data_IF_537818646212
#
_entry.id   IF_537818646212
#
_cell.length_a   1.000
_cell.length_b   1.000
_cell.length_c   1.000
_cell.angle_alpha   90.00
_cell.angle_beta   90.00
_cell.angle_gamma   90.00
#
_symmetry.space_group_name_H-M   'P 1'
#
loop_
_entity.id
_entity.type
_entity.pdbx_description
1 polymer ?
#
# COMPACT_ATOMS: atom_id res chain seq x y z
N UNK A 1 -21.02 16.64 6.20
CA UNK A 1 -20.06 15.87 5.38
C UNK A 1 -20.22 14.51 5.55
N UNK A 2 -19.67 13.58 4.31
CA UNK A 2 -19.37 12.51 4.27
C UNK A 2 -18.30 11.82 4.08
N UNK A 3 -17.29 11.19 4.89
CA UNK A 3 -15.72 10.53 4.36
C UNK A 3 -16.15 9.15 4.26
N UNK A 4 -15.49 9.51 2.78
CA UNK A 4 -15.50 7.32 2.42
C UNK A 4 -14.45 6.76 2.11
N UNK A 5 -14.60 5.27 2.16
CA UNK A 5 -13.75 4.46 1.52
C UNK A 5 -14.67 3.51 0.29
N UNK A 6 -14.35 3.83 -0.80
CA UNK A 6 -15.36 3.52 -2.10
C UNK A 6 -14.60 1.89 -2.62
N UNK A 7 -15.63 1.25 -2.44
CA UNK A 7 -14.92 -0.20 -3.00
C UNK A 7 -14.58 -0.30 -4.75
N UNK A 8 -15.23 0.54 -5.00
CA UNK A 8 -15.48 0.69 -6.98
C UNK A 8 -15.01 2.06 -7.27
N UNK A 9 -14.20 2.50 -8.07
CA UNK A 9 -14.45 3.90 -8.46
C UNK A 9 -15.69 4.47 -9.62
N UNK A 10 -16.83 3.23 -9.26
CA UNK A 10 -17.98 3.45 -10.39
C UNK A 10 -19.13 3.46 -10.11
N UNK A 11 -20.03 4.32 -10.27
CA UNK A 11 -21.52 4.19 -9.57
C UNK A 11 -21.61 5.45 -8.42
N UNK A 12 -21.38 6.06 -8.31
CA UNK A 12 -21.77 7.25 -7.54
C UNK A 12 -21.81 8.46 -7.87
N UNK A 13 -22.03 8.70 -9.03
CA UNK A 13 -22.45 9.92 -9.96
C UNK A 13 -24.05 10.16 -9.35
N UNK A 14 -24.79 9.39 -9.06
CA UNK A 14 -26.16 9.49 -8.49
C UNK A 14 -26.14 9.76 -6.98
N UNK A 15 -25.37 9.19 -6.37
CA UNK A 15 -24.63 9.66 -4.58
C UNK A 15 -24.26 11.03 -4.48
N UNK A 16 -23.44 11.91 -5.55
CA UNK A 16 -23.00 12.62 -5.98
C UNK A 16 -23.92 13.63 -6.18
N UNK A 17 -24.64 13.54 -7.37
CA UNK A 17 -25.74 14.87 -7.62
C UNK A 17 -26.69 14.89 -5.97
N UNK A 18 -27.40 13.76 -5.57
CA UNK A 18 -28.10 14.07 -4.36
C UNK A 18 -27.23 14.81 -3.44
N UNK A 19 -26.11 14.12 -3.03
CA UNK A 19 -25.16 14.96 -1.88
C UNK A 19 -25.00 16.74 -2.32
N UNK A 20 -25.09 16.91 -3.82
CA UNK A 20 -24.68 18.62 -4.42
C UNK A 20 -26.32 18.69 -3.85
N UNK A 21 -26.89 18.65 -4.64
CA UNK A 21 -28.45 18.72 -4.32
C UNK A 21 -29.04 19.28 -2.61
N UNK A 22 -28.24 18.74 -1.76
CA UNK A 22 -28.55 18.69 -0.34
C UNK A 22 -27.40 19.35 0.43
N UNK A 23 -26.79 19.69 -0.28
CA UNK A 23 -25.55 21.01 0.26
C UNK A 23 -24.76 20.04 1.49
N UNK A 24 -24.70 18.59 0.63
CA UNK A 24 -23.74 17.54 1.79
C UNK A 24 -22.61 17.63 0.70
N UNK A 25 -21.29 17.76 1.60
CA UNK A 25 -20.46 17.67 1.03
C UNK A 25 -19.09 15.96 0.92
N UNK A 26 -19.16 15.51 -0.09
CA UNK A 26 -18.21 14.02 0.13
C UNK A 26 -17.14 14.10 -0.02
N UNK A 27 -15.98 12.99 0.52
CA UNK A 27 -14.96 13.18 0.65
C UNK A 27 -14.45 11.87 0.09
N UNK A 28 -13.92 11.27 -0.57
CA UNK A 28 -13.46 10.31 -0.96
C UNK A 28 -11.77 10.19 -0.49
N UNK A 29 -11.14 8.91 0.27
CA UNK A 29 -10.12 8.97 0.24
C UNK A 29 -9.88 7.75 0.03
N UNK A 30 -8.29 7.27 0.25
CA UNK A 30 -7.62 6.00 -0.18
C UNK A 30 -7.87 5.31 -1.97
N UNK A 31 -9.58 5.11 -2.06
CA UNK A 31 -9.68 4.81 -3.09
C UNK A 31 -10.61 5.89 -3.81
N UNK A 32 -9.85 6.28 -4.97
CA UNK A 32 -10.20 7.66 -5.65
C UNK A 32 -11.07 7.34 -6.29
N UNK A 33 -12.65 7.91 -6.77
CA UNK A 33 -13.46 7.71 -7.58
C UNK A 33 -13.06 8.39 -9.15
N UNK A 34 -13.64 8.03 -10.19
CA UNK A 34 -12.92 8.28 -11.51
C UNK A 34 -14.11 9.54 -11.99
N UNK A 35 -13.59 10.41 -11.49
CA UNK A 35 -14.93 11.72 -11.21
C UNK A 35 -13.89 12.76 -10.90
N UNK A 36 -14.07 13.98 -11.18
CA UNK A 36 -13.74 15.11 -10.65
C UNK A 36 -14.99 16.19 -10.40
N UNK A 37 -15.62 15.83 -9.95
CA UNK A 37 -17.47 16.11 -9.22
C UNK A 37 -17.01 16.17 -7.59
N UNK A 38 -16.01 16.06 -6.86
CA UNK A 38 -15.69 15.88 -5.60
C UNK A 38 -14.43 16.13 -5.27
N UNK A 39 -14.00 15.99 -4.27
CA UNK A 39 -13.12 16.43 -3.36
C UNK A 39 -12.24 15.07 -2.92
N UNK A 40 -11.20 14.77 -3.24
CA UNK A 40 -10.64 13.71 -3.16
C UNK A 40 -9.21 13.22 -2.46
N UNK A 41 -8.81 12.23 -1.46
CA UNK A 41 -7.49 12.18 -0.90
C UNK A 41 -6.75 10.84 -0.96
N UNK A 42 -6.13 11.18 -1.42
CA UNK A 42 -5.31 9.74 -1.94
C UNK A 42 -3.65 9.74 -1.66
N UNK A 43 -2.88 8.69 -1.91
CA UNK A 43 -1.20 8.30 -1.79
C UNK A 43 -1.61 7.92 -3.67
N UNK A 44 -0.53 8.48 -4.44
CA UNK A 44 -0.39 8.16 -5.58
C UNK A 44 0.02 6.84 -6.06
N UNK A 45 -0.91 5.83 -6.52
CA UNK A 45 -1.37 4.46 -6.12
C UNK A 45 -0.38 4.31 -7.45
N UNK A 46 -0.37 4.69 -8.46
CA UNK A 46 0.18 4.28 -9.68
C UNK A 46 1.61 4.66 -9.59
N UNK A 47 2.40 5.72 -9.11
CA UNK A 47 3.39 6.11 -8.69
C UNK A 47 4.22 4.76 -7.99
N UNK A 48 3.26 4.47 -6.44
CA UNK A 48 3.50 3.43 -5.68
C UNK A 48 3.86 1.87 -6.21
N UNK A 49 2.56 1.68 -7.21
CA UNK A 49 3.51 0.78 -7.94
C UNK A 49 4.33 0.65 -9.04
N UNK A 50 4.69 2.08 -9.68
CA UNK A 50 6.25 2.43 -9.67
C UNK A 50 7.24 2.33 -8.89
N UNK A 51 7.43 2.44 -7.92
CA UNK A 51 8.35 2.98 -6.82
C UNK A 51 8.64 1.22 -6.19
N UNK A 52 7.55 0.81 -6.54
CA UNK A 52 7.78 -0.95 -5.83
C UNK A 52 8.79 -1.60 -7.12
N UNK A 53 8.12 -1.79 -8.33
CA UNK A 53 8.80 -2.37 -9.33
C UNK A 53 10.48 -1.88 -9.58
N UNK A 54 10.08 -0.63 -9.62
CA UNK A 54 12.08 -0.09 -9.72
C UNK A 54 12.77 -0.35 -8.66
N UNK A 55 12.45 -0.40 -7.52
CA UNK A 55 13.57 -1.22 -6.35
C UNK A 55 13.87 -2.47 -6.73
N UNK A 56 12.54 -2.96 -6.81
CA UNK A 56 12.66 -4.70 -7.66
C UNK A 56 13.93 -4.70 -8.76
N UNK A 57 13.45 -4.01 -9.75
CA UNK A 57 14.48 -4.16 -10.70
C UNK A 57 15.81 -3.70 -10.39
N UNK A 58 16.03 -2.62 -9.79
CA UNK A 58 17.22 -2.21 -8.77
C UNK A 58 17.91 -3.58 -8.67
N UNK A 59 17.29 -4.59 -7.52
CA UNK A 59 18.13 -5.13 -6.50
C UNK A 59 18.06 -6.36 -7.53
N UNK A 60 17.37 -6.90 -8.82
CA UNK A 60 17.68 -7.96 -9.33
C UNK A 60 18.92 -7.19 -10.61
N UNK A 61 19.19 -6.21 -10.96
CA UNK A 61 20.10 -5.40 -11.54
C UNK A 61 21.46 -5.98 -10.96
N UNK A 62 21.35 -5.09 -9.89
CA UNK A 62 22.24 -5.83 -8.71
C UNK A 62 22.77 -7.46 -8.11
N UNK A 63 22.10 -8.06 -8.33
CA UNK A 63 22.38 -9.39 -8.68
C UNK A 63 22.94 -10.05 -10.21
N UNK A 64 23.05 -9.35 -10.69
CA UNK A 64 23.28 -9.58 -12.25
C UNK A 64 21.89 -10.37 -13.43
N UNK A 65 20.50 -10.41 -12.77
CA UNK A 65 19.56 -11.21 -12.90
C UNK A 65 18.22 -10.25 -14.10
N UNK A 66 18.45 -10.40 -15.39
CA UNK A 66 18.38 -9.73 -16.28
C UNK A 66 16.46 -10.32 -16.92
N UNK A 67 16.57 -11.61 -15.98
CA UNK A 67 15.06 -11.99 -16.81
C UNK A 67 14.57 -12.96 -15.68
N UNK A 68 13.50 -13.88 -15.85
CA UNK A 68 12.32 -14.58 -15.50
C UNK A 68 11.32 -14.22 -14.49
N UNK A 69 10.99 -15.30 -13.45
CA UNK A 69 9.26 -15.25 -13.31
C UNK A 69 9.46 -14.10 -11.71
N UNK A 70 8.49 -13.02 -11.58
CA UNK A 70 8.12 -12.20 -10.86
C UNK A 70 6.36 -12.37 -10.33
N UNK A 71 5.99 -12.63 -9.04
CA UNK A 71 4.84 -12.57 -8.35
C UNK A 71 4.34 -11.10 -8.06
N UNK A 72 3.79 -10.79 -8.56
CA UNK A 72 2.49 -9.72 -8.57
C UNK A 72 1.32 -10.21 -7.40
N UNK A 73 1.39 -9.59 -6.26
CA UNK A 73 -0.02 -10.17 -5.63
C UNK A 73 -0.59 -8.95 -5.66
N UNK A 74 -2.17 -9.44 -6.03
CA UNK A 74 -3.38 -8.06 -6.15
C UNK A 74 -4.20 -7.96 -4.71
N UNK A 75 -4.12 -6.54 -4.68
CA UNK A 75 -5.58 -6.49 -4.20
C UNK A 75 -7.23 -7.01 -4.29
N UNK A 76 -7.82 -6.34 -4.12
CA UNK A 76 -9.27 -6.29 -4.47
C UNK A 76 -9.11 -6.20 -5.53
N UNK A 77 -10.02 -7.43 -6.89
CA UNK A 77 -10.48 -6.85 -8.36
C UNK A 77 -11.06 -5.64 -8.03
N UNK A 78 -11.15 -5.15 -9.17
CA UNK A 78 -11.91 -3.69 -10.07
C UNK A 78 -11.92 -2.75 -8.70
N UNK A 79 -10.98 -2.62 -7.89
CA UNK A 79 -10.97 -1.37 -6.81
C UNK A 79 -9.76 -0.32 -7.68
N UNK A 80 -10.18 1.19 -7.80
CA UNK A 80 -8.67 1.75 -7.81
C UNK A 80 -7.38 1.63 -7.93
N UNK A 81 -7.31 1.41 -6.17
CA UNK A 81 -5.94 0.95 -5.90
C UNK A 81 -5.50 -0.35 -6.45
N UNK A 82 -6.16 -0.84 -6.42
CA UNK A 82 -5.23 -2.41 -7.19
C UNK A 82 -4.99 -2.30 -8.71
N UNK A 83 -5.78 -1.73 -9.45
CA UNK A 83 -5.87 -1.51 -10.87
C UNK A 83 -4.96 -0.28 -10.97
N UNK A 84 -4.56 0.73 -10.11
CA UNK A 84 -3.44 1.94 -10.43
C UNK A 84 -2.23 1.30 -10.10
N UNK A 85 -1.86 0.42 -8.95
CA UNK A 85 -0.55 0.29 -8.77
C UNK A 85 -0.13 -1.05 -9.66
N UNK A 86 -1.11 -1.77 -10.13
CA UNK A 86 -0.60 -2.64 -10.75
C UNK A 86 -0.20 -2.05 -12.18
N UNK A 87 -0.87 -0.90 -12.80
CA UNK A 87 -0.58 -0.31 -13.90
C UNK A 87 1.11 -0.15 -13.75
N UNK A 88 0.75 1.01 -12.59
CA UNK A 88 2.57 1.30 -12.52
C UNK A 88 3.29 0.02 -12.28
N UNK A 89 3.39 -1.11 -11.80
CA UNK A 89 3.91 -2.33 -11.74
C UNK A 89 4.86 -2.48 -13.05
N UNK A 90 3.59 -2.62 -13.97
CA UNK A 90 3.81 -3.75 -15.17
C UNK A 90 4.21 -2.37 -16.12
N UNK A 91 4.24 -1.35 -15.95
CA UNK A 91 4.93 -0.33 -16.80
C UNK A 91 6.55 0.02 -16.43
N UNK A 92 6.83 0.00 -15.49
CA UNK A 92 8.01 -0.52 -14.78
C UNK A 92 8.96 -1.93 -15.52
N UNK A 93 8.74 -2.58 -15.38
CA UNK A 93 8.80 -4.26 -16.06
C UNK A 93 9.04 -4.22 -17.59
N UNK A 94 8.10 -3.27 -18.08
CA UNK A 94 7.92 -3.38 -19.30
C UNK A 94 9.26 -2.39 -19.89
N UNK A 95 9.21 -1.07 -19.42
CA UNK A 95 10.43 -0.25 -19.57
C UNK A 95 11.52 -1.17 -19.67
N UNK A 96 11.61 -1.31 -18.90
CA UNK A 96 12.96 -1.91 -18.30
C UNK A 96 13.43 -3.20 -19.21
N UNK A 97 13.01 -3.89 -19.84
CA UNK A 97 13.14 -4.44 -21.46
C UNK A 97 13.85 -6.03 -21.13
N UNK A 98 13.26 -6.37 -20.22
CA UNK A 98 13.75 -7.58 -19.62
C UNK A 98 12.49 -8.53 -20.24
N UNK A 99 12.99 -10.26 -20.50
CA UNK A 99 11.96 -11.13 -21.26
C UNK A 99 11.83 -11.36 -19.41
N UNK A 100 10.32 -10.32 -18.38
CA UNK A 100 9.96 -10.94 -17.26
C UNK A 100 8.55 -11.35 -17.54
N UNK A 101 8.40 -12.69 -16.89
CA UNK A 101 6.76 -13.27 -16.77
C UNK A 101 6.39 -13.18 -15.39
N UNK A 102 5.40 -11.93 -16.07
CA UNK A 102 4.41 -11.28 -14.67
C UNK A 102 3.48 -12.71 -13.74
N UNK A 103 3.57 -13.30 -13.08
CA UNK A 103 2.69 -13.96 -12.80
C UNK A 103 1.89 -13.47 -11.84
N UNK A 104 0.71 -13.43 -11.94
CA UNK A 104 -0.40 -12.32 -10.81
C UNK A 104 -1.73 -13.51 -10.31
N UNK A 105 -1.33 -13.41 -8.76
CA UNK A 105 -2.35 -13.72 -7.73
C UNK A 105 -3.40 -12.80 -7.30
N UNK A 106 -4.18 -13.23 -6.32
CA UNK A 106 -4.73 -12.18 -5.97
C UNK A 106 -4.95 -12.65 -4.45
N UNK A 107 -4.71 -11.51 -3.60
CA UNK A 107 -4.44 -11.62 -2.11
C UNK A 107 -5.80 -10.71 -1.26
N UNK A 108 -5.99 -10.02 -1.93
CA UNK A 108 -7.30 -9.25 -1.43
C UNK A 108 -7.36 -8.01 -0.34
N UNK A 109 -5.47 -8.05 0.13
CA UNK A 109 -5.35 -7.03 0.77
C UNK A 109 -4.69 -7.94 2.29
N UNK A 110 -5.28 -9.16 2.63
CA UNK A 110 -5.26 -10.26 3.66
C UNK A 110 -4.09 -11.25 3.54
N UNK A 111 -3.45 -10.96 4.70
CA UNK A 111 -1.89 -11.98 4.75
C UNK A 111 -2.60 -13.40 4.71
N UNK A 112 -3.24 -13.82 5.34
CA UNK A 112 -3.99 -15.30 5.58
C UNK A 112 -4.13 -15.88 3.84
N UNK A 113 -4.74 -14.83 3.01
CA UNK A 113 -5.30 -15.36 2.17
C UNK A 113 -3.67 -15.29 0.89
N UNK A 114 -3.25 -14.22 1.22
CA UNK A 114 -1.86 -14.16 0.35
C UNK A 114 -0.93 -14.83 0.37
N UNK A 115 -1.04 -15.30 1.88
CA UNK A 115 0.32 -16.72 1.86
C UNK A 115 -0.42 -17.79 1.13
N UNK A 116 -1.54 -18.96 1.58
CA UNK A 116 -2.07 -18.95 0.16
C UNK A 116 -1.33 -18.79 -0.91
N UNK A 117 -2.33 -18.01 -1.41
CA UNK A 117 -2.43 -17.50 -2.98
C UNK A 117 -0.55 -17.79 -3.61
N UNK A 118 0.50 -17.47 -2.68
CA UNK A 118 1.61 -17.49 -2.78
C UNK A 118 2.58 -18.21 -2.68
N UNK A 119 1.94 -19.27 -1.40
CA UNK A 119 2.19 -20.91 -1.72
C UNK A 119 1.88 -21.77 -2.82
N UNK A 120 0.95 -21.78 -3.32
CA UNK A 120 0.29 -22.12 -4.33
C UNK A 120 0.66 -21.89 -5.73
N UNK A 121 1.48 -20.14 -5.86
CA UNK A 121 1.98 -20.00 -6.79
C UNK A 121 3.28 -20.80 -6.80
N UNK A 122 4.17 -20.43 -5.81
CA UNK A 122 5.53 -21.36 -5.75
C UNK A 122 5.16 -22.92 -5.99
N UNK A 123 4.15 -23.27 -5.90
CA UNK A 123 4.17 -24.77 -5.56
C UNK A 123 3.92 -25.07 -7.77
N UNK A 124 2.96 -24.27 -8.48
CA UNK A 124 2.66 -24.66 -9.35
C UNK A 124 3.22 -23.66 -10.37
N UNK A 125 4.14 -22.96 -9.92
CA UNK A 125 5.19 -21.64 -11.08
C UNK A 125 6.98 -22.44 -10.90
N UNK A 126 7.36 -22.86 -9.37
CA UNK A 126 8.57 -23.05 -9.15
C UNK A 126 8.85 -21.67 -8.59
N UNK A 127 10.19 -21.40 -8.82
CA UNK A 127 11.19 -20.15 -8.63
C UNK A 127 10.56 -18.85 -8.49
N UNK A 128 10.48 -17.78 -7.66
CA UNK A 128 10.00 -16.81 -8.60
C UNK A 128 11.48 -15.63 -8.48
N UNK A 129 11.79 -14.46 -9.02
CA UNK A 129 13.20 -13.83 -9.10
C UNK A 129 12.86 -12.54 -7.92
N UNK A 130 11.24 -12.15 -7.89
CA UNK A 130 11.00 -11.07 -6.82
C UNK A 130 9.65 -11.37 -6.46
N UNK A 131 9.03 -10.93 -5.57
CA UNK A 131 7.29 -10.17 -5.74
C UNK A 131 7.42 -8.76 -5.33
N UNK A 132 6.06 -8.52 -6.00
CA UNK A 132 5.60 -7.45 -5.55
C UNK A 132 3.91 -7.36 -4.82
N UNK A 133 3.57 -6.82 -3.64
CA UNK A 133 2.38 -7.40 -2.81
C UNK A 133 2.20 -6.47 -2.53
N UNK A 134 0.62 -5.64 -3.20
CA UNK A 134 0.01 -4.68 -3.07
C UNK A 134 -0.60 -4.38 -1.75
N UNK A 135 -0.17 -5.85 -0.45
CA UNK A 135 -0.77 -5.51 0.69
C UNK A 135 -0.31 -7.38 1.07
N UNK A 136 -0.89 -7.21 2.36
CA UNK A 136 -0.79 -9.13 2.93
C UNK A 136 0.49 -9.39 2.62
N UNK A 137 1.57 -8.02 3.08
CA UNK A 137 3.24 -8.30 2.37
C UNK A 137 3.48 -9.36 3.75
N UNK A 138 3.45 -9.31 4.62
CA UNK A 138 3.46 -10.35 6.04
C UNK A 138 3.30 -12.10 5.10
N UNK A 139 1.86 -11.93 4.43
CA UNK A 139 1.58 -13.41 3.88
C UNK A 139 2.79 -13.85 3.15
N UNK A 140 3.22 -12.72 2.01
CA UNK A 140 4.17 -12.90 1.08
C UNK A 140 5.68 -13.67 1.63
N UNK A 141 6.08 -12.91 3.14
CA UNK A 141 7.17 -13.59 3.97
C UNK A 141 7.02 -15.07 4.22
N UNK A 142 5.70 -14.89 5.00
CA UNK A 142 5.33 -16.48 5.82
C UNK A 142 5.24 -17.06 4.47
N UNK A 143 5.04 -17.36 3.24
CA UNK A 143 4.69 -18.35 1.75
C UNK A 143 6.35 -18.69 1.80
N UNK A 144 7.05 -17.54 1.57
CA UNK A 144 8.30 -18.26 1.08
C UNK A 144 9.19 -18.45 2.05
N UNK A 145 8.90 -18.47 3.36
CA UNK A 145 9.37 -18.91 4.36
C UNK A 145 9.37 -20.65 4.47
N UNK A 146 7.84 -20.52 4.52
CA UNK A 146 7.34 -22.36 4.53
C UNK A 146 7.47 -23.09 3.44
N UNK A 147 7.50 -22.40 2.44
CA UNK A 147 7.91 -23.15 0.83
C UNK A 147 9.54 -23.18 1.15
N UNK A 148 10.50 -22.92 1.69
CA UNK A 148 11.57 -22.98 1.51
C UNK A 148 12.37 -22.19 0.23
N UNK A 149 11.34 -21.33 0.07
CA UNK A 149 12.07 -20.46 -1.26
C UNK A 149 13.60 -19.62 -0.75
N UNK A 150 14.20 -19.34 -1.49
CA UNK A 150 15.63 -18.68 -1.05
C UNK A 150 14.47 -17.01 -0.94
N UNK A 151 15.26 -16.43 -0.32
CA UNK A 151 15.10 -15.36 0.03
C UNK A 151 15.12 -13.74 -1.51
N UNK A 152 14.21 -13.43 -1.90
CA UNK A 152 14.32 -12.48 -3.11
C UNK A 152 14.33 -10.86 -2.57
N UNK A 153 14.11 -10.27 -4.19
CA UNK A 153 13.90 -8.79 -3.40
C UNK A 153 12.35 -8.38 -3.34
N UNK A 154 11.41 -8.33 -2.06
CA UNK A 154 10.03 -8.18 -2.09
C UNK A 154 9.52 -6.66 -1.65
N UNK A 155 8.51 -6.35 -2.55
CA UNK A 155 8.04 -4.38 -2.10
C UNK A 155 6.25 -5.41 -1.37
N UNK A 156 6.16 -4.26 -0.79
CA UNK A 156 5.03 -4.18 -0.01
C UNK A 156 4.75 -2.97 0.48
N UNK A 157 3.89 -2.85 1.50
CA UNK A 157 3.08 -1.62 2.39
C UNK A 157 3.75 -1.74 3.63
N UNK A 158 3.00 -0.83 4.12
CA UNK A 158 3.39 -0.17 5.69
C UNK A 158 2.85 -0.66 6.81
N UNK A 159 3.05 -2.24 6.43
CA UNK A 159 2.24 -3.34 7.72
C UNK A 159 3.83 -3.14 8.82
N UNK A 160 3.52 -3.30 10.17
CA UNK A 160 4.02 -3.63 11.23
C UNK A 160 5.20 -5.00 10.89
N UNK A 161 4.51 -6.01 10.78
CA UNK A 161 4.60 -7.48 10.56
C UNK A 161 6.00 -8.01 9.07
N UNK A 162 5.59 -7.05 8.53
CA UNK A 162 6.23 -6.46 7.15
C UNK A 162 7.43 -6.37 7.41
N UNK A 163 7.69 -5.33 7.60
CA UNK A 163 8.83 -4.51 8.26
C UNK A 163 9.42 -5.12 9.33
N UNK A 164 9.24 -5.56 10.17
CA UNK A 164 9.56 -6.31 11.28
C UNK A 164 10.51 -8.27 10.01
N UNK A 165 10.09 -8.94 9.57
CA UNK A 165 10.04 -9.58 9.00
C UNK A 165 11.46 -9.50 8.18
N UNK A 166 11.19 -7.81 7.64
CA UNK A 166 12.53 -7.41 6.63
C UNK A 166 13.30 -7.43 7.38
N UNK A 167 13.48 -6.44 8.51
CA UNK A 167 14.42 -5.98 9.61
C UNK A 167 15.53 -7.19 9.95
N UNK A 168 14.90 -8.52 9.83
CA UNK A 168 15.10 -9.37 10.67
C UNK A 168 16.06 -10.53 9.48
N UNK A 169 15.19 -10.16 8.77
CA UNK A 169 15.99 -11.15 7.35
C UNK A 169 16.92 -10.56 6.34
N UNK A 170 17.00 -9.59 6.15
CA UNK A 170 17.93 -8.61 5.65
C UNK A 170 19.16 -8.93 5.67
N UNK A 171 19.68 -9.03 6.71
CA UNK A 171 21.19 -10.33 7.14
C UNK A 171 21.15 -11.58 6.21
N UNK A 172 20.27 -12.58 6.13
CA UNK A 172 19.64 -13.69 5.03
C UNK A 172 19.90 -13.26 3.80
N UNK A 173 19.52 -11.94 3.56
CA UNK A 173 19.41 -11.59 1.95
C UNK A 173 18.84 -11.28 1.83
N UNK A 174 17.33 -10.98 2.77
CA UNK A 174 15.86 -10.48 1.91
C UNK A 174 16.25 -9.35 2.22
N UNK A 175 16.01 -8.67 0.94
CA UNK A 175 15.70 -7.43 0.66
C UNK A 175 14.01 -6.64 0.29
N UNK A 176 13.91 -5.82 1.51
CA UNK A 176 12.76 -5.42 1.02
C UNK A 176 12.61 -3.85 0.99
N UNK A 177 11.27 -3.35 0.44
CA UNK A 177 10.92 -1.75 0.66
C UNK A 177 9.70 -2.53 0.81
N UNK A 178 9.43 -0.89 1.63
CA UNK A 178 7.71 -0.73 2.41
C UNK A 178 7.27 0.36 2.02
N UNK A 179 6.17 0.77 1.35
CA UNK A 179 5.58 2.43 1.21
C UNK A 179 4.52 2.47 1.26
N UNK A 180 4.09 3.75 1.89
CA UNK A 180 3.00 4.21 1.95
C UNK A 180 1.74 2.88 2.90
N UNK A 181 0.74 3.15 2.14
CA UNK A 181 -0.54 2.77 3.35
C UNK A 181 -0.94 3.30 4.42
N UNK A 182 -1.87 4.44 4.51
CA UNK A 182 -1.54 4.73 6.11
C UNK A 182 -3.24 4.94 6.10
N UNK A 183 -3.97 4.14 7.36
CA UNK A 183 -4.83 4.47 7.81
C UNK A 183 -5.25 6.23 8.28
N UNK A 184 -4.25 6.87 8.41
CA UNK A 184 -4.14 8.35 8.88
C UNK A 184 -5.06 9.23 7.73
N UNK A 185 -4.90 8.35 6.27
CA UNK A 185 -5.44 9.35 5.42
C UNK A 185 -7.05 9.67 5.90
N UNK A 186 -7.66 9.23 6.61
CA UNK A 186 -8.88 9.38 6.72
C UNK A 186 -8.99 10.59 7.59
N UNK A 187 -8.24 10.88 8.64
CA UNK A 187 -8.03 12.70 9.39
C UNK A 187 -7.61 13.09 8.17
N UNK A 188 -6.79 13.11 7.38
CA UNK A 188 -6.96 14.52 6.28
C UNK A 188 -7.99 14.13 5.32
N UNK A 189 -8.82 13.73 5.22
CA UNK A 189 -10.13 13.81 4.58
C UNK A 189 -11.24 14.56 5.39
N UNK A 190 -10.89 13.97 6.39
CA UNK A 190 -11.72 14.48 7.74
C UNK A 190 -11.39 16.19 7.72
N UNK A 191 -10.09 16.36 8.04
CA UNK A 191 -9.92 18.03 7.83
C UNK A 191 -10.45 18.78 6.68
N UNK A 192 -10.43 17.60 5.55
CA UNK A 192 -10.26 18.94 4.29
C UNK A 192 -12.06 18.99 3.60
N UNK A 193 -12.94 17.70 4.99
CA UNK A 193 -14.34 18.17 4.64
C UNK A 193 -14.82 19.26 5.51
N UNK A 194 -13.84 19.46 6.64
CA UNK A 194 -14.47 20.66 7.32
C UNK A 194 -13.93 21.77 6.53
N UNK A 195 -12.85 22.02 6.11
CA UNK A 195 -12.44 23.17 5.50
C UNK A 195 -13.63 23.33 4.61
N UNK A 196 -14.21 22.62 3.40
CA UNK A 196 -14.89 22.81 2.92
C UNK A 196 -16.46 23.71 3.10
N UNK A 197 -17.00 22.66 4.27
CA UNK A 197 -18.18 23.05 5.13
C UNK A 197 -17.91 24.25 5.44
N UNK A 198 -16.49 25.07 5.82
CA UNK A 198 -15.86 26.11 5.90
C UNK A 198 -15.69 27.10 4.95
N UNK A 199 -16.59 27.38 3.81
CA UNK A 199 -16.11 27.93 2.80
C UNK A 199 -14.85 28.04 2.16
N UNK A 200 -13.50 27.15 2.10
CA UNK A 200 -12.20 27.23 1.53
C UNK A 200 -12.32 26.57 0.56
N UNK A 201 -11.78 27.68 -0.66
CA UNK A 201 -11.47 26.96 -1.51
C UNK A 201 -10.19 25.80 -1.49
N UNK A 202 -10.73 24.33 -1.51
CA UNK A 202 -9.58 23.40 -1.89
C UNK A 202 -9.62 22.64 -2.99
N UNK A 203 -8.26 22.09 -3.51
CA UNK A 203 -7.99 21.33 -4.56
C UNK A 203 -8.79 20.02 -4.78
N UNK A 204 -9.28 19.72 -6.07
CA UNK A 204 -9.74 18.54 -6.54
C UNK A 204 -9.21 17.11 -5.87
N UNK A 205 -8.04 17.31 -5.74
CA UNK A 205 -7.35 15.82 -5.32
C UNK A 205 -6.35 16.55 -4.54
N UNK A 206 -6.25 15.96 -3.39
CA UNK A 206 -5.03 15.76 -2.25
C UNK A 206 -4.22 14.97 -2.29
N UNK A 207 -2.88 15.05 -2.99
CA UNK A 207 -2.10 14.05 -2.99
C UNK A 207 -1.19 13.95 -1.89
N UNK A 208 -1.46 12.90 -1.21
CA UNK A 208 -0.59 12.73 0.13
C UNK A 208 0.94 11.77 -0.13
N UNK A 209 1.84 12.57 0.54
CA UNK A 209 3.25 11.84 0.38
C UNK A 209 3.27 10.61 0.54
N UNK A 210 4.03 9.82 -0.04
CA UNK A 210 4.47 8.29 -0.14
C UNK A 210 5.53 7.85 1.19
N UNK A 211 5.04 7.75 2.09
CA UNK A 211 6.61 7.28 2.70
C UNK A 211 7.21 5.96 2.67
N UNK A 212 8.02 5.90 2.77
CA UNK A 212 9.54 4.64 2.43
C UNK A 212 10.52 4.38 3.07
N UNK A 213 10.41 2.98 3.40
CA UNK A 213 11.85 2.86 4.36
C UNK A 213 12.39 1.15 3.33
N UNK A 214 13.43 1.17 3.17
CA UNK A 214 14.18 0.25 2.41
C UNK A 214 14.88 -0.79 3.56
N UNK A 215 15.09 -2.28 3.62
CA UNK A 215 15.71 -3.17 4.77
C UNK A 215 16.80 -2.37 4.84
N UNK A 216 17.53 -1.29 4.53
CA UNK A 216 18.60 -0.84 5.31
C UNK A 216 18.15 0.45 5.93
N UNK A 217 17.27 0.98 6.32
CA UNK A 217 16.47 1.83 6.64
C UNK A 217 15.50 1.90 8.01
N UNK A 218 15.79 0.42 8.19
CA UNK A 218 14.36 -0.03 9.33
C UNK A 218 15.33 0.51 10.53
N UNK A 219 14.71 0.83 11.69
CA UNK A 219 14.71 0.63 13.11
C UNK A 219 13.80 0.64 13.76
N UNK A 220 14.01 -0.22 14.98
CA UNK A 220 12.91 -0.86 15.77
C UNK A 220 12.63 0.75 16.28
N UNK A 221 11.22 0.74 17.39
CA UNK A 221 10.96 2.82 17.75
C UNK A 221 10.72 3.39 16.96
N UNK A 222 11.54 3.60 15.49
CA UNK A 222 11.51 4.70 14.63
C UNK A 222 10.40 4.45 13.24
N UNK A 223 10.31 3.51 12.79
CA UNK A 223 9.62 3.21 11.50
C UNK A 223 9.15 1.57 11.86
N UNK A 224 9.62 0.61 12.25
CA UNK A 224 7.94 -0.38 13.08
C UNK A 224 8.49 -0.81 14.57
N UNK A 225 7.65 -1.69 15.25
CA UNK A 225 7.58 -1.84 16.76
C UNK A 225 7.65 -3.18 17.44
N UNK A 226 8.62 -3.89 17.48
CA UNK A 226 8.78 -5.07 18.01
C UNK A 226 7.16 -5.59 19.05
N UNK A 227 6.80 -4.35 19.34
CA UNK A 227 6.16 -4.54 20.43
C UNK A 227 4.98 -4.22 20.00
N UNK A 228 4.58 -3.91 18.99
CA UNK A 228 3.12 -3.61 18.02
C UNK A 228 2.64 -4.93 17.50
N UNK A 229 1.34 -4.86 17.30
CA UNK A 229 0.51 -6.28 16.02
C UNK A 229 1.36 -6.24 14.91
N UNK A 230 1.25 -7.74 14.15
CA UNK A 230 1.93 -7.24 12.74
C UNK A 230 1.27 -6.62 11.91
N UNK A 231 -0.30 -6.51 12.02
CA UNK A 231 -1.44 -5.78 11.11
C UNK A 231 -1.49 -4.70 11.32
N UNK A 232 -0.51 -3.74 12.48
CA UNK A 232 -0.14 -2.51 12.78
C UNK A 232 -0.05 -1.97 11.57
N UNK A 233 -0.36 -0.72 10.53
CA UNK A 233 0.33 0.36 9.74
C UNK A 233 1.11 1.45 10.45
N UNK A 234 2.63 1.22 10.46
CA UNK A 234 3.67 1.61 10.74
C UNK A 234 3.62 3.67 10.32
N UNK A 235 3.08 3.51 9.14
CA UNK A 235 3.06 4.95 8.76
C UNK A 235 1.41 5.75 9.28
N UNK A 236 1.60 6.86 9.81
CA UNK A 236 -0.16 7.85 10.46
C UNK A 236 0.84 9.00 10.63
N UNK A 237 1.69 9.39 10.36
CA UNK A 237 2.41 10.93 10.46
C UNK A 237 2.48 11.59 9.21
N UNK A 238 1.55 12.43 8.49
CA UNK A 238 1.66 13.44 7.71
C UNK A 238 2.17 15.38 8.34
N UNK A 239 2.98 15.15 8.24
CA UNK A 239 3.08 16.85 9.41
C UNK A 239 2.86 17.75 8.40
N UNK A 240 2.75 17.86 7.08
CA UNK A 240 2.72 18.91 5.67
C UNK A 240 0.64 19.44 6.19
N UNK A 241 0.30 17.96 6.29
CA UNK A 241 -1.01 17.72 6.72
C UNK A 241 -1.18 18.26 8.23
N UNK A 242 -0.72 18.31 8.89
CA UNK A 242 -0.97 18.30 10.25
C UNK A 242 -1.57 17.27 10.80
N UNK A 243 -1.30 16.15 10.09
CA UNK A 243 -1.84 14.91 11.07
C UNK A 243 -0.42 14.26 11.51
N UNK A 244 -0.42 13.97 13.01
CA UNK A 244 0.90 13.96 13.67
C UNK A 244 0.96 13.28 14.78
N UNK A 245 0.77 11.53 14.87
CA UNK A 245 -0.11 10.39 15.49
C UNK A 245 0.98 9.73 15.47
N UNK A 246 2.05 9.63 16.60
CA UNK A 246 2.88 8.13 16.22
C UNK A 246 2.09 6.88 16.59
N UNK A 247 2.59 5.54 15.88
CA UNK A 247 2.79 4.52 16.43
C UNK A 247 2.18 4.09 17.77
N UNK A 248 2.68 4.37 18.31
CA UNK A 248 3.16 4.30 20.23
C UNK A 248 1.70 5.06 20.89
N UNK A 249 2.02 6.28 20.72
CA UNK A 249 0.46 7.26 21.11
C UNK A 249 -0.72 6.77 20.25
N UNK A 250 -0.92 6.31 19.27
CA UNK A 250 -2.30 5.54 18.99
C UNK A 250 -2.75 4.22 19.83
N UNK A 251 -1.73 3.35 20.12
CA UNK A 251 -1.74 2.31 20.89
C UNK A 251 -2.24 2.57 22.07
N UNK A 252 -1.86 3.51 22.71
CA UNK A 252 -1.68 3.67 23.84
C UNK A 252 -2.89 4.83 24.67
N UNK A 253 -3.59 4.65 23.38
CA UNK A 253 -5.10 5.23 23.72
C UNK A 253 -6.04 4.43 24.06
N UNK A 254 -6.83 4.71 25.06
CA UNK A 254 -7.74 4.00 26.12
C UNK A 254 -9.06 4.34 25.56
N UNK A 255 -10.00 2.59 25.31
CA UNK A 255 -11.12 3.43 24.86
C UNK A 255 -12.03 4.19 25.48
N UNK A 256 -11.80 4.91 26.57
CA UNK A 256 -12.06 5.74 27.13
C UNK A 256 -11.77 7.13 26.49
N UNK A 257 -10.57 7.24 26.30
CA UNK A 257 -9.96 8.47 24.96
C UNK A 257 -10.54 8.45 23.58
N UNK A 258 -11.35 7.66 23.83
CA UNK A 258 -12.44 7.83 22.05
C UNK A 258 -13.87 7.97 22.05
N UNK A 259 -14.42 8.74 23.37
CA UNK A 259 -15.57 8.85 23.74
C UNK A 259 -15.78 10.71 23.16
#
# INVERSE_FOLDING_TARGET
>A
AIVTIAVSPDGFDRVIRLADKNNVVIVPFDNVLDTDAVMQVNEDQLKMGRMWAEFVVNELKAKGVTSGKILEVRGLPGNSVDRDRSIGINEVFKANGGPWDIVQVVGNWDDGTTQKVVADAIAVHGKFEAVVGQGGSNGVIQALKDAGHAWVPVAGESENGFRKAIAKHSAEGLKGISIGQSPGLVAIAMKAAVAALEGQVMPQLISVPLPVATYDQLKDGENFWSDLPDNFFTVNEFPPCGVNISGPAIMSKSEEDVK
#
